data_IF_145240860049
#
_entry.id   IF_145240860049
#
_cell.length_a   1.000
_cell.length_b   1.000
_cell.length_c   1.000
_cell.angle_alpha   90.00
_cell.angle_beta   90.00
_cell.angle_gamma   90.00
#
_symmetry.space_group_name_H-M   'P 1'
#
loop_
_entity.id
_entity.type
_entity.pdbx_description
1 polymer ?
#
# COMPACT_ATOMS: atom_id res chain seq x y z
N UNK A 1 -24.13 20.24 10.43
CA UNK A 1 -22.85 20.03 9.11
C UNK A 1 -21.90 19.35 9.26
N UNK A 2 -22.55 18.21 8.78
CA UNK A 2 -21.43 17.00 8.77
C UNK A 2 -19.91 17.09 8.36
N UNK A 3 -18.52 17.35 8.94
CA UNK A 3 -17.59 17.52 8.07
C UNK A 3 -17.17 16.35 6.98
N UNK A 4 -16.72 16.16 5.96
CA UNK A 4 -16.46 15.30 4.99
C UNK A 4 -15.32 15.28 5.32
N UNK A 5 -14.86 13.90 6.07
CA UNK A 5 -13.53 13.33 6.29
C UNK A 5 -12.73 13.03 4.55
N UNK A 6 -11.96 13.91 4.57
CA UNK A 6 -10.86 13.29 3.42
C UNK A 6 -10.68 12.16 3.31
N UNK A 7 -11.17 11.31 2.23
CA UNK A 7 -10.84 10.15 1.94
C UNK A 7 -8.86 10.34 1.57
N UNK A 8 -8.14 9.45 2.37
CA UNK A 8 -6.76 9.66 2.04
C UNK A 8 -5.81 10.12 2.66
N UNK A 9 -5.79 10.26 4.15
CA UNK A 9 -4.79 10.70 5.48
C UNK A 9 -5.50 9.01 6.48
N UNK A 10 -4.61 8.44 6.00
CA UNK A 10 -4.90 6.75 7.18
C UNK A 10 -3.78 7.89 8.34
N UNK A 11 -4.49 8.16 9.80
CA UNK A 11 -4.09 8.44 10.34
C UNK A 11 -2.93 7.53 11.22
N UNK A 12 -1.69 7.37 10.92
CA UNK A 12 -0.51 6.77 11.16
C UNK A 12 0.36 7.18 11.90
N UNK A 13 -0.18 7.41 12.98
CA UNK A 13 0.16 7.34 14.41
C UNK A 13 0.84 6.43 14.93
N UNK A 14 2.09 6.04 14.45
CA UNK A 14 2.87 5.35 15.05
C UNK A 14 4.03 5.32 15.94
N UNK A 15 4.39 4.90 17.16
CA UNK A 15 5.63 5.30 17.69
C UNK A 15 6.50 4.89 17.15
N UNK A 16 7.02 4.32 15.82
CA UNK A 16 8.14 4.22 15.46
C UNK A 16 8.11 4.89 13.89
N UNK A 17 7.24 5.88 13.80
CA UNK A 17 7.20 7.17 12.79
C UNK A 17 8.02 8.10 12.85
N UNK A 18 9.29 7.98 11.93
CA UNK A 18 9.95 9.37 12.13
C UNK A 18 9.17 10.79 11.69
N UNK A 19 9.20 11.54 12.30
CA UNK A 19 8.79 12.60 12.41
C UNK A 19 8.96 14.08 12.66
N UNK A 20 10.01 13.43 13.60
CA UNK A 20 10.82 14.63 14.57
C UNK A 20 12.51 14.81 13.47
N UNK A 21 12.91 16.44 13.18
CA UNK A 21 13.90 16.06 12.61
C UNK A 21 15.44 16.95 13.41
N UNK A 22 16.46 16.12 13.16
CA UNK A 22 17.80 16.49 13.83
C UNK A 22 18.52 17.14 12.92
N UNK A 23 18.86 18.52 12.93
CA UNK A 23 19.74 19.21 12.45
C UNK A 23 20.94 19.41 12.86
N UNK A 24 22.11 19.19 12.52
CA UNK A 24 23.46 19.56 12.85
C UNK A 24 24.64 20.15 11.88
N UNK A 25 24.93 21.47 12.53
CA UNK A 25 26.09 22.01 11.55
C UNK A 25 27.26 21.31 11.20
N UNK A 26 27.96 21.26 10.58
CA UNK A 26 29.28 20.23 10.29
C UNK A 26 30.22 21.47 10.02
N UNK A 27 31.51 21.72 10.01
CA UNK A 27 32.30 22.25 8.81
C UNK A 27 32.24 21.25 7.76
N UNK A 28 33.16 22.09 6.51
CA UNK A 28 33.35 20.90 5.72
C UNK A 28 34.36 19.83 5.92
N UNK A 29 35.28 19.83 6.80
CA UNK A 29 35.87 18.79 7.02
C UNK A 29 35.11 17.14 7.41
N UNK A 30 34.45 17.75 8.38
CA UNK A 30 33.32 16.87 9.29
C UNK A 30 32.51 16.32 8.07
N UNK A 31 31.89 17.09 7.18
CA UNK A 31 30.82 16.96 5.96
C UNK A 31 32.01 15.30 5.35
N UNK A 32 33.03 16.22 4.70
CA UNK A 32 33.85 15.29 3.82
C UNK A 32 33.98 13.72 4.45
N UNK A 33 34.36 13.69 5.59
CA UNK A 33 34.47 12.93 6.77
C UNK A 33 33.11 11.65 6.76
N UNK A 34 32.04 12.46 7.00
CA UNK A 34 31.24 11.50 6.82
C UNK A 34 30.26 11.02 5.46
N UNK A 35 30.54 11.84 4.46
CA UNK A 35 30.39 11.52 2.90
C UNK A 35 31.30 10.39 3.15
N UNK A 36 32.40 10.29 3.39
CA UNK A 36 33.77 9.24 2.70
C UNK A 36 33.22 7.85 3.73
N UNK A 37 33.01 7.99 4.75
CA UNK A 37 32.57 6.69 5.47
C UNK A 37 31.23 5.85 5.37
N UNK A 38 30.22 7.14 4.96
CA UNK A 38 28.53 6.23 4.73
C UNK A 38 29.02 5.51 2.99
N UNK A 39 29.63 6.19 2.09
CA UNK A 39 30.24 5.35 0.56
C UNK A 39 30.95 4.01 0.99
N UNK A 40 31.70 4.20 2.01
CA UNK A 40 32.43 2.82 3.13
C UNK A 40 31.23 1.78 3.57
N UNK A 41 30.17 1.94 4.02
CA UNK A 41 29.71 1.51 5.03
C UNK A 41 28.15 1.06 4.21
N UNK A 42 27.96 0.91 3.14
CA UNK A 42 26.88 0.26 1.97
C UNK A 42 25.61 0.55 2.91
N UNK A 43 24.89 1.53 3.47
CA UNK A 43 24.00 2.05 3.56
C UNK A 43 23.03 3.12 2.40
N UNK A 44 21.91 2.67 2.38
CA UNK A 44 21.11 3.08 1.01
C UNK A 44 20.29 4.58 1.20
N UNK A 45 20.83 5.05 2.35
CA UNK A 45 20.24 6.53 2.55
C UNK A 45 21.53 7.37 3.85
N UNK A 46 22.35 8.35 3.35
CA UNK A 46 22.67 9.07 4.90
C UNK A 46 22.23 8.96 6.54
N UNK A 47 20.65 9.78 5.80
CA UNK A 47 19.88 9.22 7.07
C UNK A 47 19.82 8.12 8.04
N UNK A 48 19.77 6.97 7.46
CA UNK A 48 20.16 5.49 7.77
C UNK A 48 21.53 5.31 8.47
N UNK A 49 22.72 5.54 7.85
CA UNK A 49 23.91 5.68 7.93
C UNK A 49 24.57 6.39 9.37
N UNK A 50 23.76 7.55 9.33
CA UNK A 50 24.05 8.33 10.72
C UNK A 50 23.18 8.09 11.90
N UNK A 51 21.72 7.43 11.65
CA UNK A 51 20.95 6.98 12.40
C UNK A 51 21.84 5.72 13.03
N UNK A 52 22.29 4.81 12.51
CA UNK A 52 23.00 3.75 12.58
C UNK A 52 24.03 3.99 13.66
N UNK A 53 24.36 5.07 13.43
CA UNK A 53 25.97 5.78 14.18
C UNK A 53 25.63 6.04 15.70
N UNK A 54 24.69 7.08 15.95
CA UNK A 54 23.85 7.75 17.03
C UNK A 54 23.49 6.53 17.88
N UNK A 55 22.84 5.41 16.98
CA UNK A 55 22.01 4.74 18.39
C UNK A 55 22.71 2.77 17.96
N UNK A 56 24.25 2.64 17.76
CA UNK A 56 24.81 2.00 17.66
C UNK A 56 23.93 0.89 17.20
N UNK A 57 23.47 0.95 15.94
CA UNK A 57 22.38 -0.19 15.07
C UNK A 57 21.53 -0.42 16.09
N UNK A 58 21.16 -0.11 17.38
CA UNK A 58 20.11 -0.30 18.17
C UNK A 58 18.46 -0.30 17.53
N UNK A 59 18.70 0.34 16.15
CA UNK A 59 16.92 0.63 15.87
C UNK A 59 16.24 -0.30 14.96
N UNK A 60 16.84 -1.66 14.83
CA UNK A 60 16.21 -3.28 14.44
C UNK A 60 14.81 -3.11 14.84
N UNK A 61 14.23 -2.83 15.92
CA UNK A 61 12.62 -2.91 15.91
C UNK A 61 11.85 -1.89 15.28
N UNK A 62 12.63 -0.48 14.92
CA UNK A 62 12.12 0.34 14.04
C UNK A 62 12.07 -0.19 12.67
N UNK A 63 12.80 -0.35 12.42
CA UNK A 63 13.07 -1.04 10.84
C UNK A 63 12.41 -2.52 10.19
N UNK A 64 12.74 -2.89 10.92
CA UNK A 64 11.74 -4.10 11.35
C UNK A 64 10.05 -3.99 11.25
N UNK A 65 9.90 -3.01 12.01
CA UNK A 65 8.66 -2.60 11.69
C UNK A 65 7.87 -1.76 10.43
N UNK A 66 8.81 -0.70 10.02
CA UNK A 66 8.85 -0.16 8.97
C UNK A 66 9.41 -0.98 7.65
N UNK A 67 10.00 -2.06 7.77
CA UNK A 67 9.89 -2.90 6.71
C UNK A 67 8.45 -3.91 5.99
N UNK A 68 8.48 -4.94 7.53
CA UNK A 68 7.20 -5.95 7.81
C UNK A 68 5.66 -4.79 7.49
N UNK A 69 5.46 -3.25 7.66
CA UNK A 69 4.52 -2.44 7.16
C UNK A 69 4.49 -2.31 5.73
N UNK A 70 5.72 -2.01 5.24
CA UNK A 70 6.11 -2.09 4.07
C UNK A 70 5.78 -2.99 3.10
N UNK A 71 6.22 -4.05 3.44
CA UNK A 71 6.17 -5.33 2.63
C UNK A 71 4.78 -6.04 2.42
N UNK A 72 3.44 -5.49 4.00
CA UNK A 72 2.32 -5.72 4.23
C UNK A 72 1.78 -5.26 3.34
N UNK A 73 1.63 -3.54 2.87
CA UNK A 73 1.26 -2.78 1.91
C UNK A 73 1.61 -3.43 0.53
N UNK A 74 2.96 -3.71 -0.10
CA UNK A 74 2.86 -4.69 -1.16
C UNK A 74 2.13 -6.09 -1.45
N UNK A 75 1.89 -6.82 -0.30
CA UNK A 75 1.52 -7.67 -0.61
C UNK A 75 -0.17 -7.55 -0.50
N UNK A 76 -1.14 -6.48 -0.54
CA UNK A 76 -2.62 -5.85 0.31
C UNK A 76 -2.52 -5.35 -1.46
N UNK A 77 -1.49 -4.96 -2.34
CA UNK A 77 -1.51 -3.85 -3.08
C UNK A 77 -2.46 -4.31 -4.03
N UNK A 78 -2.15 -5.93 -4.88
CA UNK A 78 -2.68 -6.43 -5.74
C UNK A 78 -4.14 -6.75 -5.35
N UNK A 79 -4.71 -6.89 -4.24
CA UNK A 79 -6.29 -7.66 -3.71
C UNK A 79 -7.04 -6.49 -3.67
N UNK A 80 -6.42 -4.94 -3.00
CA UNK A 80 -6.97 -3.83 -3.36
C UNK A 80 -7.41 -3.62 -4.74
N UNK A 81 -6.62 -3.72 -5.96
CA UNK A 81 -6.12 -3.11 -6.92
C UNK A 81 -7.02 -3.73 -7.88
N UNK A 82 -7.36 -5.18 -7.47
CA UNK A 82 -8.75 -6.20 -8.27
C UNK A 82 -10.34 -5.94 -7.59
N UNK A 83 -9.83 -5.49 -6.27
CA UNK A 83 -11.10 -4.92 -5.37
C UNK A 83 -11.61 -3.72 -6.07
N UNK A 84 -10.74 -2.75 -6.35
CA UNK A 84 -11.17 -1.38 -7.21
C UNK A 84 -11.95 -1.75 -8.61
N UNK A 85 -11.24 -2.44 -8.92
CA UNK A 85 -11.76 -2.78 -10.20
C UNK A 85 -13.15 -3.40 -10.33
N UNK A 86 -13.73 -4.71 -9.36
CA UNK A 86 -14.91 -4.73 -9.31
C UNK A 86 -16.02 -4.01 -8.93
N UNK A 87 -15.59 -3.19 -7.95
CA UNK A 87 -16.22 -2.23 -7.33
C UNK A 87 -16.29 -0.86 -8.25
N UNK A 88 -16.00 -0.63 -9.00
CA UNK A 88 -15.47 -0.16 -10.70
C UNK A 88 -16.80 -0.48 -11.66
N UNK A 89 -16.61 -1.50 -11.97
CA UNK A 89 -17.35 -2.22 -12.74
C UNK A 89 -18.92 -2.80 -12.51
N UNK A 90 -19.19 -2.92 -11.14
CA UNK A 90 -20.36 -3.46 -10.29
C UNK A 90 -21.26 -1.48 -10.19
N UNK A 91 -20.26 -0.70 -9.95
CA UNK A 91 -20.96 0.64 -10.22
C UNK A 91 -21.37 1.25 -11.18
N UNK A 92 -20.58 0.88 -12.69
CA UNK A 92 -20.69 1.53 -14.00
C UNK A 92 -22.37 0.59 -14.12
N UNK A 93 -22.53 -0.54 -13.80
CA UNK A 93 -23.68 -1.57 -14.15
C UNK A 93 -24.80 -1.21 -13.19
N UNK A 94 -24.54 -0.35 -11.92
CA UNK A 94 -24.98 -0.01 -11.13
C UNK A 94 -26.25 1.65 -12.11
N UNK A 95 -25.05 2.42 -12.51
CA UNK A 95 -25.52 3.94 -13.16
C UNK A 95 -25.92 3.03 -14.32
N UNK A 96 -25.53 2.19 -15.04
CA UNK A 96 -26.60 1.92 -16.53
C UNK A 96 -27.68 1.06 -16.17
N UNK A 97 -28.06 0.63 -15.06
CA UNK A 97 -29.46 -0.15 -14.62
C UNK A 97 -30.22 1.36 -14.34
N UNK A 98 -29.97 2.00 -13.62
CA UNK A 98 -30.67 3.11 -13.35
C UNK A 98 -30.23 4.18 -14.32
N UNK A 99 -29.51 4.46 -15.26
CA UNK A 99 -29.98 5.67 -16.14
C UNK A 99 -31.30 5.32 -17.44
N UNK A 100 -31.44 3.92 -17.51
CA UNK A 100 -32.07 3.38 -18.81
C UNK A 100 -33.30 2.77 -18.30
N UNK A 101 -34.78 3.59 -18.40
CA UNK A 101 -36.15 2.88 -17.64
C UNK A 101 -36.61 2.09 -18.59
N UNK A 102 -35.76 1.78 -19.74
CA UNK A 102 -36.29 0.21 -20.45
C UNK A 102 -35.52 0.06 -21.21
N UNK A 103 -35.13 -1.35 -21.32
CA UNK A 103 -34.01 -1.58 -21.99
C UNK A 103 -34.05 -3.04 -23.67
N UNK A 104 -33.90 -2.51 -24.47
CA UNK A 104 -33.87 -3.73 -25.47
C UNK A 104 -33.20 -4.91 -25.37
N UNK A 105 -33.39 -5.87 -25.96
CA UNK A 105 -32.66 -7.23 -25.52
C UNK A 105 -31.64 -7.30 -25.90
N UNK A 106 -30.65 -6.81 -26.88
CA UNK A 106 -29.24 -6.60 -26.54
C UNK A 106 -28.57 -6.01 -25.72
N UNK A 107 -29.47 -4.84 -25.12
CA UNK A 107 -28.77 -4.16 -23.90
C UNK A 107 -29.13 -5.36 -22.10
N UNK A 108 -29.71 -5.89 -22.45
CA UNK A 108 -30.19 -7.21 -21.62
C UNK A 108 -29.02 -8.05 -21.58
N UNK A 109 -28.64 -8.56 -22.58
CA UNK A 109 -27.79 -9.66 -22.90
C UNK A 109 -26.26 -9.20 -22.63
N UNK A 110 -26.36 -7.92 -22.62
CA UNK A 110 -24.90 -7.04 -22.95
C UNK A 110 -24.69 -7.42 -21.06
N UNK A 111 -25.69 -6.64 -20.57
CA UNK A 111 -25.43 -6.67 -18.90
C UNK A 111 -25.50 -7.86 -18.34
N UNK A 112 -26.00 -8.72 -18.57
CA UNK A 112 -26.09 -10.22 -18.30
C UNK A 112 -24.72 -10.70 -18.31
N UNK A 113 -23.82 -10.54 -19.65
CA UNK A 113 -22.48 -10.88 -19.32
C UNK A 113 -21.75 -10.25 -18.86
N UNK A 114 -21.86 -8.76 -18.60
CA UNK A 114 -21.06 -7.68 -17.69
C UNK A 114 -21.06 -8.62 -16.22
N UNK A 115 -22.44 -8.81 -15.92
CA UNK A 115 -22.88 -9.78 -14.34
C UNK A 115 -21.81 -11.00 -14.06
N UNK A 116 -22.17 -11.81 -15.29
CA UNK A 116 -21.21 -12.89 -15.30
C UNK A 116 -19.85 -13.13 -15.08
N UNK A 117 -19.16 -11.83 -15.95
CA UNK A 117 -17.98 -11.69 -15.87
C UNK A 117 -17.15 -10.99 -14.46
N UNK A 118 -18.31 -10.18 -13.99
CA UNK A 118 -17.96 -9.80 -12.61
C UNK A 118 -18.44 -10.82 -11.54
N UNK A 119 -19.10 -12.04 -11.55
CA UNK A 119 -19.21 -12.96 -10.84
C UNK A 119 -17.86 -13.49 -10.56
N UNK A 120 -17.20 -14.10 -12.09
CA UNK A 120 -16.30 -14.78 -12.15
C UNK A 120 -15.14 -14.21 -11.68
N UNK A 121 -14.88 -12.67 -11.92
CA UNK A 121 -13.82 -11.60 -10.92
C UNK A 121 -13.96 -12.04 -9.69
N UNK A 122 -15.04 -12.27 -8.85
CA UNK A 122 -14.97 -12.12 -7.36
C UNK A 122 -14.71 -13.74 -7.08
N UNK A 123 -15.19 -14.53 -8.32
CA UNK A 123 -14.19 -16.31 -7.45
C UNK A 123 -13.24 -16.03 -7.86
N UNK A 124 -12.29 -15.81 -8.53
CA UNK A 124 -10.88 -15.81 -9.17
C UNK A 124 -10.45 -14.71 -7.81
N UNK A 125 -10.89 -14.01 -7.33
CA UNK A 125 -9.68 -13.48 -6.42
C UNK A 125 -10.48 -13.93 -4.86
N UNK A 126 -11.47 -14.76 -4.95
CA UNK A 126 -11.78 -15.30 -3.52
C UNK A 126 -10.62 -16.46 -3.54
N UNK A 127 -10.67 -17.30 -4.33
CA UNK A 127 -9.91 -18.47 -4.51
C UNK A 127 -8.30 -18.04 -4.50
N UNK A 128 -7.97 -17.23 -4.71
CA UNK A 128 -6.93 -16.49 -4.69
C UNK A 128 -6.22 -16.40 -3.71
N UNK A 129 -7.22 -15.49 -2.63
CA UNK A 129 -7.10 -15.87 -1.27
C UNK A 129 -7.21 -16.91 -0.07
N UNK A 130 -7.71 -17.93 -0.59
CA UNK A 130 -8.19 -18.90 -0.09
C UNK A 130 -6.55 -19.95 -0.09
N UNK A 131 -5.84 -19.62 -1.61
CA UNK A 131 -4.74 -20.14 -1.84
C UNK A 131 -3.93 -19.81 -0.70
N UNK A 132 -3.68 -18.03 -0.58
CA UNK A 132 -2.61 -17.43 0.17
C UNK A 132 -3.14 -18.17 1.18
N UNK A 133 -3.75 -18.03 1.84
CA UNK A 133 -4.42 -18.52 3.35
C UNK A 133 -3.54 -19.69 3.96
N UNK A 134 -3.77 -20.80 2.78
CA UNK A 134 -3.47 -22.05 3.30
C UNK A 134 -2.00 -22.46 3.25
N UNK A 135 -1.80 -21.42 2.34
CA UNK A 135 0.25 -21.67 2.15
C UNK A 135 0.73 -21.08 3.66
N UNK A 136 0.14 -19.72 3.78
CA UNK A 136 0.83 -19.48 5.24
C UNK A 136 -0.02 -20.08 6.85
N UNK A 137 -0.61 -20.96 6.34
CA UNK A 137 -1.27 -22.12 7.56
C UNK A 137 -0.67 -23.55 7.68
N UNK A 138 0.94 -23.71 6.52
CA UNK A 138 1.16 -24.98 6.56
C UNK A 138 2.85 -24.33 6.54
N UNK A 139 3.29 -23.41 7.14
CA UNK A 139 4.78 -22.78 7.11
C UNK A 139 4.71 -22.50 8.71
#
# INVERSE_FOLDING_TARGET
>A
MQKKIKSGRTNDDHIYKRIYSLDIKLSPYEKELIENKFSQAGFNSMSAYVRNCIFDGAEERIDNFLTERFNFKILQQPFLTELNRIGSNANQLAKKVNSNKFFTKEEKNTINSQLENLLDEMKSIRNLIESQTEKNKNM
#
